data_IF_614461158013
#
_entry.id   IF_614461158013
#
_cell.length_a   1.000
_cell.length_b   1.000
_cell.length_c   1.000
_cell.angle_alpha   90.00
_cell.angle_beta   90.00
_cell.angle_gamma   90.00
#
_symmetry.space_group_name_H-M   'P 1'
#
loop_
_entity.id
_entity.type
_entity.pdbx_description
1 polymer ?
#
# COMPACT_ATOMS: atom_id res chain seq x y z
N UNK A 1 8.67 -18.55 22.22
CA UNK A 1 7.32 -18.06 23.01
C UNK A 1 6.59 -17.76 21.39
N UNK A 2 5.49 -17.45 21.54
CA UNK A 2 4.68 -16.80 20.56
C UNK A 2 4.66 -15.49 19.52
N UNK A 3 4.79 -14.43 18.52
CA UNK A 3 5.12 -13.56 18.39
C UNK A 3 3.72 -12.61 18.93
N UNK A 4 3.84 -12.26 19.72
CA UNK A 4 3.14 -11.19 20.52
C UNK A 4 2.72 -10.14 19.47
N UNK A 5 3.74 -10.05 18.60
CA UNK A 5 3.21 -8.45 17.57
C UNK A 5 2.81 -8.90 16.10
N UNK A 6 3.06 -10.30 15.55
CA UNK A 6 2.45 -10.64 14.83
C UNK A 6 3.19 -10.56 13.77
N UNK A 7 4.62 -10.18 13.64
CA UNK A 7 5.02 -9.86 12.27
C UNK A 7 5.29 -11.44 11.70
N UNK A 8 5.76 -11.16 10.68
CA UNK A 8 5.95 -12.59 9.67
C UNK A 8 7.39 -12.50 8.85
N UNK A 9 7.71 -11.38 9.06
CA UNK A 9 9.14 -11.15 8.29
C UNK A 9 10.26 -10.47 9.03
N UNK A 10 11.14 -10.39 8.32
CA UNK A 10 12.29 -9.56 8.72
C UNK A 10 13.15 -8.63 7.54
N UNK A 11 12.92 -7.69 7.71
CA UNK A 11 13.11 -6.65 6.09
C UNK A 11 15.00 -6.07 7.02
N UNK A 12 15.70 -6.58 5.78
CA UNK A 12 17.58 -5.91 6.08
C UNK A 12 17.46 -5.07 4.70
N UNK A 13 17.39 -3.85 5.58
CA UNK A 13 17.72 -2.55 5.02
C UNK A 13 19.33 -2.25 5.10
N UNK A 14 20.05 -2.03 3.66
CA UNK A 14 21.06 -1.82 3.34
C UNK A 14 21.35 -0.11 3.35
N UNK A 15 22.96 -0.01 3.86
CA UNK A 15 23.10 1.48 4.57
C UNK A 15 22.53 2.42 3.05
N UNK A 16 22.76 2.60 1.91
CA UNK A 16 21.87 3.42 1.14
C UNK A 16 20.62 3.93 1.35
N UNK A 17 19.75 3.25 1.84
CA UNK A 17 18.38 2.96 1.97
C UNK A 17 17.98 3.39 3.39
N UNK A 18 19.09 3.22 4.66
CA UNK A 18 18.60 3.76 5.54
C UNK A 18 19.67 5.15 6.03
N UNK A 19 19.25 5.89 6.94
CA UNK A 19 20.16 7.59 7.42
C UNK A 19 21.05 7.49 8.60
N UNK A 20 20.86 6.17 9.66
CA UNK A 20 21.12 6.28 10.52
C UNK A 20 23.21 6.05 10.62
N UNK A 21 23.30 6.81 11.44
CA UNK A 21 24.98 7.29 11.57
C UNK A 21 25.33 8.49 10.26
N UNK A 22 24.85 8.40 9.37
CA UNK A 22 25.22 9.48 8.09
C UNK A 22 25.90 10.30 8.67
N UNK A 23 26.88 10.44 7.91
CA UNK A 23 28.16 11.50 8.48
C UNK A 23 28.81 11.54 9.63
N UNK A 24 28.71 10.41 10.36
CA UNK A 24 29.44 10.15 11.56
C UNK A 24 30.73 8.90 11.45
N UNK A 25 29.99 7.74 10.70
CA UNK A 25 31.00 6.96 10.80
C UNK A 25 30.29 6.29 9.70
N UNK A 26 30.76 7.18 8.54
CA UNK A 26 30.63 6.74 7.23
C UNK A 26 31.23 5.60 6.48
N UNK A 27 32.55 5.26 6.80
CA UNK A 27 33.20 4.07 5.95
C UNK A 27 33.05 2.67 6.96
N UNK A 28 32.56 2.96 8.32
CA UNK A 28 32.08 1.85 8.74
C UNK A 28 30.70 1.36 8.48
N UNK A 29 29.94 2.64 7.92
CA UNK A 29 28.31 2.19 7.97
C UNK A 29 27.98 1.95 6.51
N UNK A 30 29.44 1.46 5.61
CA UNK A 30 28.98 1.04 4.41
C UNK A 30 28.35 -0.94 4.47
N UNK A 31 28.62 -1.18 6.00
CA UNK A 31 28.70 -2.78 5.73
C UNK A 31 27.28 -2.56 7.34
N UNK A 32 27.01 -1.38 7.55
CA UNK A 32 25.93 -1.50 8.54
C UNK A 32 24.21 -1.84 7.82
N UNK A 33 23.95 -3.19 8.03
CA UNK A 33 22.43 -2.97 8.04
C UNK A 33 21.75 -3.05 9.37
N UNK A 34 20.13 -2.23 8.96
CA UNK A 34 19.07 -2.06 9.68
C UNK A 34 18.05 -3.15 9.32
N UNK A 35 18.08 -4.10 10.76
CA UNK A 35 17.15 -5.12 10.31
C UNK A 35 16.07 -4.88 11.12
N UNK A 36 14.84 -4.67 10.68
CA UNK A 36 13.34 -4.58 11.16
C UNK A 36 12.14 -5.65 10.92
N UNK A 37 11.49 -5.91 11.83
CA UNK A 37 10.33 -6.94 11.69
C UNK A 37 8.98 -6.07 11.04
N UNK A 38 9.10 -7.02 10.21
CA UNK A 38 7.83 -6.50 9.33
C UNK A 38 6.68 -7.53 9.10
N UNK A 39 5.60 -6.87 8.84
CA UNK A 39 4.86 -7.77 8.20
C UNK A 39 4.96 -8.35 6.82
N UNK A 40 4.40 -9.04 5.99
CA UNK A 40 4.65 -9.58 4.86
C UNK A 40 4.13 -9.11 3.40
N UNK A 41 3.38 -8.16 3.95
CA UNK A 41 2.25 -7.05 3.30
C UNK A 41 2.98 -5.79 3.12
N UNK A 42 3.96 -5.58 4.08
CA UNK A 42 4.61 -4.39 4.96
C UNK A 42 5.37 -3.98 3.20
N UNK A 43 6.31 -4.74 2.92
CA UNK A 43 6.86 -4.41 1.82
C UNK A 43 7.87 -5.77 0.59
N UNK A 44 7.61 -5.02 -0.34
CA UNK A 44 8.27 -6.35 -1.65
C UNK A 44 9.73 -6.74 -1.63
N UNK A 45 10.39 -5.94 -1.13
CA UNK A 45 12.07 -6.17 -1.40
C UNK A 45 12.48 -5.33 -2.77
N UNK A 46 11.25 -4.87 -3.66
CA UNK A 46 12.30 -4.32 -4.64
C UNK A 46 11.71 -3.02 -4.83
N UNK A 47 11.36 -2.25 -3.93
CA UNK A 47 11.43 -0.63 -3.95
C UNK A 47 12.52 -0.35 -4.39
N UNK A 48 12.48 1.15 -5.51
CA UNK A 48 13.68 2.01 -5.55
C UNK A 48 13.45 2.33 -4.13
N UNK A 49 14.36 3.44 -3.87
CA UNK A 49 15.48 4.09 -2.62
C UNK A 49 14.22 4.81 -2.71
N UNK A 50 13.83 5.42 -3.55
CA UNK A 50 13.14 6.86 -3.16
C UNK A 50 11.94 6.42 -2.68
N UNK A 51 10.88 5.25 -3.32
CA UNK A 51 9.86 4.71 -2.85
C UNK A 51 9.87 3.99 -1.73
N UNK A 52 10.90 3.27 -1.05
CA UNK A 52 11.33 3.11 0.32
C UNK A 52 11.30 4.00 0.94
N UNK A 53 12.00 4.78 1.09
CA UNK A 53 11.99 6.23 1.60
C UNK A 53 10.34 7.05 2.04
N UNK A 54 9.89 6.84 1.21
CA UNK A 54 8.51 7.75 1.10
C UNK A 54 7.22 7.05 1.47
N UNK A 55 7.65 5.59 1.70
CA UNK A 55 6.96 4.82 2.76
C UNK A 55 7.14 4.54 3.94
N UNK A 56 8.45 4.26 4.57
CA UNK A 56 9.08 4.17 5.64
C UNK A 56 8.52 5.95 6.64
N UNK A 57 8.49 7.17 5.54
CA UNK A 57 8.14 8.75 6.00
C UNK A 57 6.99 8.56 6.22
N UNK A 58 5.80 7.88 5.37
CA UNK A 58 4.47 8.48 5.71
C UNK A 58 3.81 7.61 5.88
N UNK A 59 3.96 5.88 5.82
CA UNK A 59 2.47 4.81 5.46
C UNK A 59 2.93 3.89 6.26
N UNK A 60 4.62 3.56 6.33
CA UNK A 60 4.68 2.45 7.54
C UNK A 60 5.94 2.55 8.72
N UNK A 61 5.33 3.02 9.53
CA UNK A 61 5.88 3.25 11.47
C UNK A 61 6.50 2.08 11.93
N UNK A 62 7.52 1.58 10.74
CA UNK A 62 8.29 0.47 11.23
C UNK A 62 9.13 -0.06 12.42
N UNK A 63 9.28 1.03 13.37
CA UNK A 63 9.72 1.45 14.44
C UNK A 63 8.79 1.72 15.83
N UNK A 64 7.71 1.23 15.33
CA UNK A 64 6.03 0.98 16.52
C UNK A 64 6.10 0.41 16.72
N UNK A 65 5.80 -1.09 17.36
CA UNK A 65 6.05 -2.64 17.30
C UNK A 65 4.79 -2.68 17.80
N UNK A 66 3.76 -1.98 18.29
CA UNK A 66 2.74 -1.75 18.68
C UNK A 66 1.95 -1.57 17.54
N UNK A 67 2.28 -0.82 16.43
CA UNK A 67 1.30 -0.73 15.02
C UNK A 67 0.04 -1.44 14.45
N UNK A 68 -0.68 -1.30 13.81
CA UNK A 68 -1.50 -2.07 13.40
C UNK A 68 -0.68 -2.37 11.81
N UNK A 69 -1.35 -3.52 10.95
CA UNK A 69 -1.55 -4.07 9.52
C UNK A 69 -1.04 -2.72 9.11
N UNK A 70 0.02 -2.71 8.21
CA UNK A 70 0.00 -1.45 7.19
C UNK A 70 0.36 -1.76 5.83
N UNK A 71 -0.54 -2.62 5.38
CA UNK A 71 -0.34 -3.10 4.13
C UNK A 71 0.74 -1.95 2.53
N UNK A 72 1.86 -2.24 2.18
CA UNK A 72 2.22 -0.96 1.14
C UNK A 72 0.99 -1.32 0.70
N UNK A 73 0.58 -0.02 -0.08
CA UNK A 73 -0.44 0.18 -1.54
C UNK A 73 0.44 1.56 -1.95
N UNK A 74 0.01 1.47 -3.35
CA UNK A 74 0.25 2.52 -4.48
C UNK A 74 -1.50 2.89 -4.99
N UNK A 75 -1.69 4.23 -4.69
CA UNK A 75 -3.24 4.35 -5.26
C UNK A 75 -2.86 5.49 -6.55
N UNK A 76 -3.78 5.14 -8.04
CA UNK A 76 -3.76 5.88 -8.42
C UNK A 76 -5.21 5.87 -8.93
N UNK A 77 -5.35 7.47 -9.10
CA UNK A 77 -6.71 7.63 -9.02
C UNK A 77 -7.64 9.12 -9.55
N UNK A 78 -8.79 9.23 -10.17
CA UNK A 78 -9.58 10.74 -10.48
C UNK A 78 -11.08 10.54 -10.14
N UNK A 79 -11.08 11.33 -9.37
CA UNK A 79 -12.21 11.97 -9.09
C UNK A 79 -12.65 13.36 -9.85
N UNK A 80 -13.71 13.57 -10.37
CA UNK A 80 -13.89 14.80 -11.25
C UNK A 80 -15.12 15.48 -10.10
N UNK A 81 -15.89 14.67 -9.19
CA UNK A 81 -16.23 15.38 -8.59
C UNK A 81 -15.23 16.27 -7.25
N UNK A 82 -14.23 15.59 -6.60
CA UNK A 82 -13.79 16.00 -5.81
C UNK A 82 -12.47 17.09 -6.19
N UNK A 83 -12.17 16.66 -7.55
CA UNK A 83 -10.92 17.39 -8.40
C UNK A 83 -9.27 16.31 -7.82
N UNK A 84 -10.07 15.74 -7.31
CA UNK A 84 -8.80 14.95 -6.60
C UNK A 84 -8.12 13.88 -7.13
N UNK A 85 -6.88 13.74 -7.47
CA UNK A 85 -6.36 12.33 -8.30
C UNK A 85 -5.07 12.61 -8.17
N UNK A 86 -4.05 11.50 -8.27
CA UNK A 86 -2.65 11.29 -8.63
C UNK A 86 -2.25 11.05 -9.73
N UNK A 87 -2.06 12.18 -10.45
CA UNK A 87 -1.60 12.08 -11.68
C UNK A 87 -0.30 11.60 -12.30
N UNK A 88 0.41 10.85 -11.37
CA UNK A 88 1.32 9.53 -11.87
C UNK A 88 0.46 8.37 -11.93
N UNK A 89 1.63 7.93 -13.32
CA UNK A 89 1.34 6.33 -13.91
C UNK A 89 1.27 5.30 -13.30
N UNK A 90 2.27 5.40 -11.91
CA UNK A 90 2.97 4.66 -11.06
C UNK A 90 1.85 4.26 -9.69
N UNK A 91 1.42 5.41 -9.22
CA UNK A 91 0.49 5.47 -8.62
C UNK A 91 1.07 6.26 -7.00
N UNK A 92 0.97 6.76 -6.38
CA UNK A 92 1.61 7.02 -5.22
C UNK A 92 1.30 6.06 -3.52
N UNK A 93 2.15 5.99 -2.85
CA UNK A 93 1.81 5.77 -1.32
C UNK A 93 1.34 6.22 -0.90
N UNK A 94 0.38 5.42 -0.21
CA UNK A 94 -0.83 5.78 0.49
C UNK A 94 -1.40 4.85 1.58
N UNK A 95 -1.66 5.33 2.87
CA UNK A 95 -2.17 4.24 3.80
C UNK A 95 -3.90 3.75 3.38
N UNK A 96 -4.16 2.36 3.86
CA UNK A 96 -5.50 2.13 3.65
C UNK A 96 -6.57 2.93 3.94
N UNK A 97 -6.10 3.69 5.18
CA UNK A 97 -7.48 4.91 5.56
C UNK A 97 -7.77 6.15 4.46
N UNK A 98 -6.79 6.28 3.64
CA UNK A 98 -6.93 6.70 2.50
C UNK A 98 -7.61 6.44 1.17
N UNK A 99 -7.49 5.27 1.24
CA UNK A 99 -7.91 4.22 0.16
C UNK A 99 -9.42 4.20 0.34
N UNK A 100 -9.97 3.56 2.15
CA UNK A 100 -11.06 4.06 1.93
C UNK A 100 -11.93 5.27 1.89
N UNK A 101 -11.19 6.27 2.22
CA UNK A 101 -11.70 7.41 2.05
C UNK A 101 -12.28 7.82 0.77
N UNK A 102 -11.78 7.44 -0.22
CA UNK A 102 -11.49 7.53 -1.83
C UNK A 102 -11.95 6.60 -2.11
N UNK A 103 -12.58 5.41 -1.87
CA UNK A 103 -13.25 4.47 -2.32
C UNK A 103 -15.11 4.72 -1.96
N UNK A 104 -14.92 5.82 -0.77
CA UNK A 104 -16.51 6.15 -0.07
C UNK A 104 -16.55 7.63 -0.95
N UNK A 105 -15.93 8.56 -1.65
CA UNK A 105 -15.51 9.46 -2.44
C UNK A 105 -15.46 8.91 -4.08
N UNK A 106 -15.34 8.15 -4.28
CA UNK A 106 -15.72 7.47 -5.06
C UNK A 106 -17.22 7.20 -5.38
N UNK A 107 -18.06 7.02 -4.76
CA UNK A 107 -20.03 6.68 -4.71
C UNK A 107 -20.65 7.67 -5.69
N UNK A 108 -21.03 6.64 -7.03
CA UNK A 108 -22.00 7.10 -7.67
C UNK A 108 -21.16 8.33 -8.70
N UNK A 109 -20.33 7.64 -9.09
CA UNK A 109 -19.27 8.44 -10.34
C UNK A 109 -18.87 8.12 -11.03
N UNK A 110 -19.66 8.06 -12.60
CA UNK A 110 -19.43 7.34 -13.18
C UNK A 110 -18.01 7.58 -14.34
N UNK A 111 -17.54 8.82 -14.32
CA UNK A 111 -16.47 8.81 -14.43
C UNK A 111 -15.20 8.66 -13.96
N UNK A 112 -15.31 8.54 -12.26
CA UNK A 112 -14.62 8.27 -11.52
C UNK A 112 -13.72 6.88 -11.66
N UNK A 113 -12.67 6.58 -10.77
CA UNK A 113 -11.53 5.64 -11.30
C UNK A 113 -11.04 5.40 -10.21
N UNK A 114 -10.16 4.35 -9.47
CA UNK A 114 -9.19 4.26 -8.71
C UNK A 114 -8.49 2.94 -9.04
N UNK A 115 -7.50 2.65 -8.86
CA UNK A 115 -6.32 1.57 -9.05
C UNK A 115 -5.57 1.56 -7.50
N UNK A 116 -5.65 0.20 -7.07
CA UNK A 116 -4.82 0.11 -5.96
C UNK A 116 -3.50 -1.12 -6.12
N UNK A 117 -2.69 -0.76 -6.40
CA UNK A 117 -1.63 -1.77 -6.40
C UNK A 117 -0.92 -2.33 -5.53
N UNK A 118 -0.78 -3.67 -5.30
CA UNK A 118 -0.26 -3.78 -3.84
C UNK A 118 1.00 -4.36 -3.86
N UNK A 119 1.30 -5.12 -2.92
CA UNK A 119 3.14 -5.67 -2.31
C UNK A 119 3.93 -6.27 -3.42
N UNK A 120 2.85 -7.02 -3.97
CA UNK A 120 3.16 -8.19 -5.37
C UNK A 120 3.34 -7.18 -6.42
N UNK A 121 2.96 -6.28 -6.78
CA UNK A 121 3.03 -5.32 -8.03
C UNK A 121 1.39 -5.67 -9.20
N UNK A 122 0.55 -6.61 -8.29
CA UNK A 122 -0.24 -6.95 -8.75
C UNK A 122 -1.44 -5.58 -8.34
N UNK A 123 -2.31 -5.15 -9.64
CA UNK A 123 -3.34 -4.18 -8.93
C UNK A 123 -5.15 -4.85 -9.08
N UNK A 124 -5.89 -4.23 -8.73
CA UNK A 124 -7.18 -3.85 -8.54
C UNK A 124 -7.82 -2.41 -8.93
N UNK A 125 -9.16 -2.78 -9.56
CA UNK A 125 -9.32 -1.28 -10.38
C UNK A 125 -10.74 -1.34 -9.64
N UNK A 126 -11.30 -0.03 -9.26
CA UNK A 126 -12.40 0.25 -8.94
C UNK A 126 -13.45 1.52 -9.41
N UNK A 127 -14.38 1.12 -10.06
CA UNK A 127 -15.51 1.55 -10.60
C UNK A 127 -17.15 2.10 -9.57
N UNK A 128 -17.12 3.34 -9.74
CA UNK A 128 -18.79 3.41 -8.98
C UNK A 128 -19.47 3.98 -10.09
N UNK A 129 -20.20 3.03 -11.32
CA UNK A 129 -21.11 4.42 -11.84
C UNK A 129 -22.38 4.65 -11.29
N UNK A 130 -23.03 4.32 -10.67
CA UNK A 130 -23.95 4.11 -9.76
C UNK A 130 -23.89 4.18 -7.96
N UNK A 131 -24.97 5.09 -7.72
CA UNK A 131 -24.74 4.85 -6.27
C UNK A 131 -24.76 3.79 -5.65
N UNK A 132 -23.75 3.48 -4.44
CA UNK A 132 -23.85 2.11 -3.74
C UNK A 132 -23.67 0.91 -4.44
N UNK A 133 -23.23 1.45 -5.86
CA UNK A 133 -22.96 0.11 -6.74
C UNK A 133 -21.38 0.32 -7.09
N UNK A 134 -20.51 -0.80 -6.90
CA UNK A 134 -19.40 -0.90 -7.17
C UNK A 134 -18.84 -1.89 -8.02
N UNK A 135 -18.01 -1.64 -9.12
CA UNK A 135 -17.11 -2.64 -10.04
C UNK A 135 -15.67 -2.71 -9.04
N UNK A 136 -15.61 -4.38 -8.93
CA UNK A 136 -14.67 -4.40 -8.21
C UNK A 136 -13.75 -5.66 -9.63
N UNK A 137 -12.31 -4.82 -9.90
CA UNK A 137 -11.66 -6.08 -10.92
C UNK A 137 -10.17 -6.46 -10.53
N UNK A 138 -9.96 -7.64 -10.09
CA UNK A 138 -8.67 -7.69 -10.25
C UNK A 138 -8.11 -8.29 -11.69
N UNK A 139 -6.40 -7.17 -11.93
CA UNK A 139 -6.08 -7.55 -13.11
C UNK A 139 -6.08 -9.06 -13.85
N UNK A 140 -6.26 -9.97 -12.94
CA UNK A 140 -6.53 -11.32 -13.45
C UNK A 140 -7.61 -12.27 -13.79
N UNK A 141 -9.14 -11.29 -12.90
CA UNK A 141 -10.17 -11.21 -13.67
C UNK A 141 -10.19 -10.88 -14.95
N UNK A 142 -11.36 -12.25 -15.49
CA UNK A 142 -11.99 -11.53 -16.75
C UNK A 142 -13.04 -10.75 -16.98
N UNK A 143 -13.93 -10.68 -15.90
CA UNK A 143 -15.04 -9.90 -15.55
C UNK A 143 -14.91 -9.07 -14.45
N UNK A 144 -15.94 -7.86 -14.16
CA UNK A 144 -15.54 -7.09 -12.99
C UNK A 144 -16.55 -7.68 -11.63
N UNK A 145 -16.84 -7.82 -10.48
CA UNK A 145 -17.71 -8.20 -9.79
C UNK A 145 -18.41 -6.79 -9.35
N UNK A 146 -19.71 -7.22 -9.52
CA UNK A 146 -19.88 -5.68 -8.67
C UNK A 146 -20.54 -6.00 -6.93
N UNK A 147 -20.58 -4.83 -6.15
CA UNK A 147 -20.05 -5.17 -4.65
C UNK A 147 -20.65 -3.59 -4.54
N UNK A 148 -21.32 -3.72 -2.98
CA UNK A 148 -21.78 -2.58 -2.23
C UNK A 148 -20.49 -1.85 -1.58
N UNK A 149 -20.63 -0.75 -1.62
CA UNK A 149 -19.24 0.00 -0.28
C UNK A 149 -18.88 -0.82 0.16
N UNK A 150 -19.48 -1.42 1.74
CA UNK A 150 -18.54 -1.99 2.46
C UNK A 150 -17.78 -3.34 1.95
N UNK A 151 -18.13 -4.14 1.07
CA UNK A 151 -17.49 -5.26 0.73
C UNK A 151 -16.45 -5.24 -0.53
N UNK A 152 -15.96 -3.71 -1.29
CA UNK A 152 -15.49 -3.20 -1.81
C UNK A 152 -14.58 -2.79 -0.95
N UNK A 153 -14.22 -2.07 0.16
CA UNK A 153 -13.21 -2.15 0.92
C UNK A 153 -12.97 -2.89 1.68
N UNK A 154 -13.94 -4.20 1.87
CA UNK A 154 -12.91 -5.26 2.57
C UNK A 154 -12.31 -6.38 1.31
N UNK A 155 -12.73 -6.23 0.42
CA UNK A 155 -11.97 -6.78 -0.99
C UNK A 155 -10.66 -6.27 -1.20
N UNK A 156 -10.62 -5.34 -0.88
CA UNK A 156 -9.31 -4.22 -1.27
C UNK A 156 -8.53 -4.36 -0.49
N UNK A 157 -8.81 -4.98 1.11
CA UNK A 157 -7.84 -4.94 2.25
C UNK A 157 -7.81 -6.11 2.10
N UNK A 158 -8.22 -7.00 1.74
CA UNK A 158 -7.76 -8.64 1.36
C UNK A 158 -7.16 -8.48 0.53
N UNK A 159 -7.13 -8.15 -0.84
CA UNK A 159 -6.35 -8.15 -1.56
C UNK A 159 -4.78 -7.89 -0.99
N UNK A 160 -4.74 -6.33 -0.84
CA UNK A 160 -3.46 -6.03 0.06
C UNK A 160 -2.56 -6.71 1.13
N UNK A 161 -3.53 -7.72 1.78
CA UNK A 161 -2.98 -8.30 3.20
C UNK A 161 -2.96 -9.55 2.56
N UNK A 162 -3.28 -10.47 1.31
CA UNK A 162 -3.15 -11.63 1.42
C UNK A 162 -1.49 -12.48 1.10
N UNK A 163 -2.00 -13.65 1.81
CA UNK A 163 -0.26 -14.22 1.00
C UNK A 163 -0.30 -15.36 0.14
N UNK A 164 1.35 -15.16 -0.48
CA UNK A 164 1.37 -16.21 -1.45
C UNK A 164 1.33 -17.55 -1.07
N UNK A 165 0.11 -18.34 -1.65
CA UNK A 165 0.13 -19.84 -1.35
C UNK A 165 1.34 -20.93 -1.50
#
# INVERSE_FOLDING_TARGET
MPNKYGFTHLLLVPPDFHSYFKGRLDEERQELFLVLPIHHCDYSGNESRELFIEIRQHTNPALDWQREVTPQALLRFENPRTKGGAGNSTGVPVRFSLIDNEIRNLNGIESGFMEVTGVRGDFVEILSPSPDKYMFRTQFDNEPRTMNQDEVINAVWEFLVARDQ
#
